data_IF_845630219782
#
_entry.id   IF_845630219782
#
_cell.length_a   1.000
_cell.length_b   1.000
_cell.length_c   1.000
_cell.angle_alpha   90.00
_cell.angle_beta   90.00
_cell.angle_gamma   90.00
#
_symmetry.space_group_name_H-M   'P 1'
#
loop_
_entity.id
_entity.type
_entity.pdbx_description
1 polymer ?
#
# COMPACT_ATOMS: atom_id res chain seq x y z
N UNK A 1 41.19 10.43 -1.94
CA UNK A 1 42.39 11.56 -2.22
C UNK A 1 43.47 10.53 -2.87
N UNK A 2 43.90 9.71 -2.02
CA UNK A 2 44.71 8.32 -2.17
C UNK A 2 45.20 7.63 -3.37
N UNK A 3 43.85 7.36 -3.52
CA UNK A 3 43.39 6.57 -5.06
C UNK A 3 43.83 7.76 -6.91
N UNK A 4 43.91 8.78 -6.32
CA UNK A 4 43.32 9.81 -7.37
C UNK A 4 42.04 9.83 -8.08
N UNK A 5 41.10 9.32 -7.94
CA UNK A 5 40.04 9.27 -8.38
C UNK A 5 38.96 10.16 -7.88
N UNK A 6 39.29 11.11 -7.25
CA UNK A 6 38.04 12.33 -6.24
C UNK A 6 38.80 13.68 -6.77
N UNK A 7 37.79 13.85 -7.84
CA UNK A 7 37.86 14.98 -8.77
C UNK A 7 37.97 16.42 -7.82
N UNK A 8 37.07 16.06 -6.51
CA UNK A 8 36.52 17.20 -5.88
C UNK A 8 35.72 16.68 -4.68
N UNK A 9 35.45 17.77 -3.74
CA UNK A 9 34.91 17.52 -2.42
C UNK A 9 34.41 18.72 -1.80
N UNK A 10 33.03 19.30 -1.97
CA UNK A 10 32.57 20.29 -1.51
C UNK A 10 31.60 19.75 -0.28
N UNK A 11 30.84 20.79 0.53
CA UNK A 11 30.48 20.52 1.37
C UNK A 11 29.34 21.52 1.23
N UNK A 12 27.73 20.56 1.45
CA UNK A 12 26.45 21.43 1.66
C UNK A 12 26.00 21.32 2.87
N UNK A 13 25.36 22.27 3.45
CA UNK A 13 24.51 22.61 3.95
C UNK A 13 22.99 22.30 4.18
N UNK A 14 21.97 21.46 4.25
CA UNK A 14 20.90 21.24 3.88
C UNK A 14 20.25 20.04 5.12
N UNK A 15 18.94 19.94 4.84
CA UNK A 15 17.73 19.46 6.26
C UNK A 15 18.17 17.63 5.80
N UNK A 16 18.76 17.21 7.28
CA UNK A 16 18.94 15.79 6.91
C UNK A 16 17.43 15.13 7.79
N UNK A 17 17.11 14.06 7.34
CA UNK A 17 16.05 13.03 7.72
C UNK A 17 16.54 12.48 9.23
N UNK A 18 15.21 12.69 10.15
CA UNK A 18 15.36 12.22 11.73
C UNK A 18 14.50 11.18 11.48
N UNK A 19 14.85 10.28 12.07
CA UNK A 19 13.62 9.42 13.56
C UNK A 19 12.99 10.37 14.09
N UNK A 20 11.39 10.40 13.56
CA UNK A 20 10.51 11.39 14.58
C UNK A 20 10.07 10.45 16.02
N UNK A 21 10.66 9.92 16.06
CA UNK A 21 9.95 9.08 17.20
C UNK A 21 11.41 9.10 18.73
N UNK A 22 12.97 9.06 17.95
CA UNK A 22 14.31 9.21 18.55
C UNK A 22 15.15 10.17 18.06
N UNK A 23 14.61 11.11 16.96
CA UNK A 23 15.43 11.53 16.58
C UNK A 23 17.02 11.49 16.09
N UNK A 24 16.93 9.80 15.91
CA UNK A 24 18.42 9.62 15.54
C UNK A 24 18.40 10.03 13.83
N UNK A 25 19.43 10.24 13.28
CA UNK A 25 19.57 10.27 12.26
C UNK A 25 19.59 8.92 11.29
N UNK A 26 18.72 9.27 9.87
CA UNK A 26 18.31 7.74 9.24
C UNK A 26 19.56 8.10 8.35
N UNK A 27 19.73 6.51 7.90
CA UNK A 27 20.67 6.19 7.06
C UNK A 27 19.91 5.40 5.73
N UNK A 28 20.36 5.32 4.71
CA UNK A 28 19.87 4.21 3.60
C UNK A 28 20.69 2.86 3.77
N UNK A 29 19.57 2.09 3.88
CA UNK A 29 19.92 0.89 4.15
C UNK A 29 18.93 -0.37 2.48
N UNK A 30 19.93 -1.07 2.08
CA UNK A 30 19.55 -2.23 1.39
C UNK A 30 18.36 -3.09 1.93
N UNK A 31 17.16 -3.80 1.61
CA UNK A 31 16.52 -3.93 3.07
C UNK A 31 15.67 -5.00 1.75
N UNK A 32 15.19 -6.66 1.79
CA UNK A 32 14.61 -7.25 0.96
C UNK A 32 13.05 -6.78 1.07
N UNK A 33 12.52 -6.81 0.13
CA UNK A 33 10.89 -6.20 0.44
C UNK A 33 10.02 -6.75 -0.09
N UNK A 34 8.65 -6.86 -0.41
CA UNK A 34 7.76 -7.18 -1.58
C UNK A 34 6.97 -5.61 -1.97
N UNK A 35 7.24 -5.73 -3.17
CA UNK A 35 6.64 -4.56 -3.38
C UNK A 35 5.13 -4.90 -4.84
N UNK A 36 4.15 -4.27 -5.53
CA UNK A 36 3.67 -3.94 -6.25
C UNK A 36 4.06 -2.95 -7.17
N UNK A 37 3.99 -3.87 -8.30
CA UNK A 37 4.49 -3.12 -9.60
C UNK A 37 3.77 -1.77 -10.13
N UNK A 38 3.82 -0.56 -9.52
CA UNK A 38 2.76 0.68 -10.03
C UNK A 38 3.62 1.00 -11.24
N UNK A 39 4.26 0.73 -11.90
CA UNK A 39 5.26 1.41 -13.07
C UNK A 39 4.43 0.18 -14.33
N UNK A 40 4.12 -0.80 -14.01
CA UNK A 40 3.34 -1.58 -15.19
C UNK A 40 1.70 -1.13 -15.11
N UNK A 41 1.13 -0.61 -13.87
CA UNK A 41 -0.12 -0.25 -14.24
C UNK A 41 -0.28 1.20 -14.38
N UNK A 42 0.80 2.36 -14.75
CA UNK A 42 0.72 3.44 -14.89
C UNK A 42 -0.19 4.17 -15.60
N UNK A 43 -0.03 3.43 -17.08
CA UNK A 43 -0.81 3.98 -17.83
C UNK A 43 -1.79 3.53 -17.84
N UNK A 44 -2.57 2.83 -17.39
CA UNK A 44 -3.39 2.45 -17.16
C UNK A 44 -4.53 2.95 -15.68
N UNK A 45 -3.79 3.67 -14.99
CA UNK A 45 -3.88 4.20 -13.50
C UNK A 45 -4.32 5.91 -14.38
N UNK A 46 -3.30 6.23 -15.24
CA UNK A 46 -3.65 7.53 -16.06
C UNK A 46 -4.86 7.73 -16.74
N UNK A 47 -5.48 6.70 -17.63
CA UNK A 47 -6.25 6.50 -18.60
C UNK A 47 -7.32 6.28 -17.51
N UNK A 48 -7.73 5.78 -16.15
CA UNK A 48 -8.85 5.58 -15.72
C UNK A 48 -9.04 7.08 -15.19
N UNK A 49 -8.16 7.83 -14.77
CA UNK A 49 -8.25 8.90 -14.09
C UNK A 49 -8.85 10.25 -14.74
N UNK A 50 -8.49 9.75 -16.37
CA UNK A 50 -9.78 10.34 -17.61
C UNK A 50 -11.33 10.25 -17.19
N UNK A 51 -11.59 8.86 -16.43
CA UNK A 51 -13.18 8.96 -16.23
C UNK A 51 -13.62 9.55 -14.97
N UNK A 52 -12.44 9.98 -13.95
CA UNK A 52 -12.86 10.90 -12.63
C UNK A 52 -12.96 12.27 -12.44
N UNK A 53 -14.37 12.67 -12.15
CA UNK A 53 -14.60 13.95 -12.29
C UNK A 53 -13.45 14.78 -10.88
N UNK A 54 -13.01 15.91 -10.93
CA UNK A 54 -12.44 16.10 -9.81
C UNK A 54 -13.05 17.43 -9.75
N UNK A 55 -12.72 17.94 -8.08
CA UNK A 55 -13.25 19.19 -7.87
C UNK A 55 -12.55 19.43 -6.63
N UNK A 56 -11.63 20.60 -7.08
CA UNK A 56 -11.33 21.22 -8.05
C UNK A 56 -10.78 20.36 -9.35
N UNK A 57 -11.05 21.05 -10.04
CA UNK A 57 -10.84 20.13 -11.55
C UNK A 57 -9.12 19.83 -11.65
N UNK A 58 -8.67 21.50 -11.77
CA UNK A 58 -7.19 21.57 -11.95
C UNK A 58 -6.35 20.47 -11.25
N UNK A 59 -6.76 19.87 -10.15
CA UNK A 59 -6.29 18.96 -9.19
C UNK A 59 -5.60 17.64 -9.99
N UNK A 60 -6.76 17.18 -10.96
CA UNK A 60 -6.74 16.05 -12.14
C UNK A 60 -5.27 15.80 -12.36
N UNK A 61 -4.94 16.87 -12.99
CA UNK A 61 -3.86 16.63 -13.80
C UNK A 61 -2.38 17.37 -12.93
N UNK A 62 -2.76 18.50 -12.76
CA UNK A 62 -1.66 19.30 -11.79
C UNK A 62 -1.02 18.43 -10.93
N UNK A 63 -1.83 18.00 -10.39
CA UNK A 63 -1.65 16.67 -8.95
C UNK A 63 -1.56 15.21 -8.86
N UNK A 64 -2.46 14.68 -9.26
CA UNK A 64 -3.02 13.53 -9.04
C UNK A 64 -2.59 12.58 -10.39
N UNK A 65 -2.61 13.13 -11.50
CA UNK A 65 -2.01 12.58 -12.45
C UNK A 65 -0.28 12.42 -12.46
N UNK A 66 0.24 13.31 -11.93
CA UNK A 66 1.58 13.75 -11.50
C UNK A 66 1.98 12.87 -10.67
N UNK A 67 1.33 12.61 -9.68
CA UNK A 67 1.69 11.16 -8.09
C UNK A 67 1.70 10.36 -9.33
N UNK A 68 1.28 10.14 -9.94
CA UNK A 68 1.03 8.59 -11.13
C UNK A 68 2.09 8.47 -11.52
N UNK A 69 2.53 9.86 -12.56
CA UNK A 69 3.21 9.73 -13.76
C UNK A 69 4.75 9.31 -12.39
N UNK A 70 5.17 9.92 -11.24
CA UNK A 70 6.46 9.92 -10.92
C UNK A 70 6.51 8.84 -9.44
N UNK A 71 5.16 8.37 -9.08
CA UNK A 71 4.97 7.38 -8.18
C UNK A 71 6.30 5.85 -8.85
N UNK A 72 7.24 5.74 -8.08
CA UNK A 72 7.79 4.62 -8.21
C UNK A 72 6.92 2.95 -7.31
N UNK A 73 7.66 2.24 -7.47
CA UNK A 73 7.10 0.78 -7.03
C UNK A 73 6.71 0.92 -5.62
N UNK A 74 5.36 0.12 -5.33
CA UNK A 74 5.06 0.16 -4.02
C UNK A 74 5.91 -0.70 -2.73
N UNK A 75 6.37 -0.32 -2.12
CA UNK A 75 6.68 -1.03 -0.79
C UNK A 75 5.56 -1.82 -0.09
N UNK A 76 4.87 -2.40 0.03
CA UNK A 76 4.10 -3.60 0.73
C UNK A 76 4.53 -3.84 2.02
N UNK A 77 5.18 -4.21 2.24
CA UNK A 77 6.06 -5.15 3.46
C UNK A 77 6.27 -4.03 4.89
N UNK A 78 6.18 -4.25 5.65
CA UNK A 78 6.53 -3.42 7.10
C UNK A 78 7.36 -4.34 7.62
N UNK A 79 8.63 -3.69 8.81
CA UNK A 79 9.01 -4.54 9.75
C UNK A 79 8.41 -4.26 10.93
N UNK A 80 6.98 -3.87 11.17
CA UNK A 80 6.38 -3.93 12.58
C UNK A 80 5.71 -4.81 12.93
N UNK A 81 5.40 -4.71 14.19
CA UNK A 81 4.74 -5.87 14.85
C UNK A 81 3.22 -5.67 14.50
N UNK A 82 3.02 -4.73 14.85
CA UNK A 82 1.19 -4.23 14.57
C UNK A 82 0.79 -4.29 13.52
N UNK A 83 -0.27 -4.56 12.35
CA UNK A 83 -0.65 -4.22 11.54
C UNK A 83 -1.47 -5.49 10.63
N UNK A 84 -2.11 -5.87 9.85
CA UNK A 84 -2.72 -7.00 8.95
C UNK A 84 -1.29 -7.89 8.52
N UNK A 85 -1.13 -9.11 8.98
CA UNK A 85 0.40 -9.95 8.76
C UNK A 85 -0.14 -10.13 7.05
N UNK A 86 0.92 -10.14 6.62
CA UNK A 86 1.09 -10.64 5.31
C UNK A 86 0.74 -12.21 5.05
N UNK A 87 -0.20 -12.17 3.98
CA UNK A 87 -0.53 -13.74 3.96
C UNK A 87 0.29 -14.71 3.06
N UNK A 88 1.75 -15.00 3.25
CA UNK A 88 2.38 -15.11 2.61
C UNK A 88 3.59 -16.20 3.23
N UNK A 89 3.63 -17.21 3.20
CA UNK A 89 4.50 -18.41 3.37
C UNK A 89 5.58 -18.60 2.82
N UNK A 90 6.52 -19.25 2.34
CA UNK A 90 8.23 -19.20 2.25
C UNK A 90 8.83 -20.79 2.91
N UNK A 91 9.20 -21.41 1.86
CA UNK A 91 9.81 -22.73 1.67
C UNK A 91 11.59 -22.43 2.54
N UNK A 92 12.05 -22.88 2.67
CA UNK A 92 13.56 -22.98 2.91
C UNK A 92 14.44 -23.17 1.73
N UNK A 93 13.95 -23.83 0.52
CA UNK A 93 14.54 -23.33 -0.57
C UNK A 93 13.91 -22.51 -1.82
N UNK A 94 13.04 -21.38 -0.73
CA UNK A 94 12.91 -19.87 -1.53
C UNK A 94 11.52 -19.90 -1.82
N UNK A 95 10.79 -21.15 -2.51
CA UNK A 95 9.60 -21.36 -2.86
C UNK A 95 8.27 -20.15 -2.22
N UNK A 96 7.48 -19.76 -2.71
CA UNK A 96 6.42 -18.46 -2.11
C UNK A 96 5.21 -19.13 -2.33
N UNK A 97 4.27 -19.67 -1.41
CA UNK A 97 2.69 -19.52 -1.50
C UNK A 97 2.01 -18.34 -0.61
N UNK A 98 1.40 -17.85 -1.40
CA UNK A 98 0.29 -16.52 -1.03
C UNK A 98 -0.93 -17.62 -0.49
N UNK A 99 -1.12 -16.96 0.42
CA UNK A 99 -2.90 -17.68 1.01
C UNK A 99 -3.88 -16.54 0.97
N UNK A 100 -5.28 -17.10 0.01
CA UNK A 100 -5.52 -16.05 -0.45
C UNK A 100 -7.11 -16.06 0.75
N UNK A 101 -7.14 -16.56 1.76
CA UNK A 101 -8.56 -16.90 2.61
C UNK A 101 -8.14 -17.96 3.28
N UNK A 102 -8.52 -17.26 4.42
CA UNK A 102 -9.02 -18.60 5.55
C UNK A 102 -8.89 -19.72 5.67
N UNK A 103 -10.37 -19.79 4.78
CA UNK A 103 -10.45 -21.10 4.34
C UNK A 103 -9.48 -22.39 3.60
N UNK A 104 -8.41 -21.27 2.92
CA UNK A 104 -7.43 -22.02 2.44
C UNK A 104 -6.28 -22.03 3.41
N UNK A 105 -6.15 -21.27 4.05
CA UNK A 105 -4.90 -21.22 5.56
C UNK A 105 -5.36 -22.75 5.87
N UNK A 106 -6.75 -22.78 6.32
CA UNK A 106 -6.95 -23.99 7.21
C UNK A 106 -6.83 -25.10 6.33
N UNK A 107 -7.09 -25.40 5.38
CA UNK A 107 -7.14 -26.29 4.49
C UNK A 107 -5.38 -26.67 4.29
N UNK A 108 -4.56 -26.12 3.83
CA UNK A 108 -3.58 -26.40 4.13
C UNK A 108 -2.49 -26.41 5.77
N UNK A 109 -2.70 -25.70 6.52
CA UNK A 109 -2.59 -25.72 8.10
C UNK A 109 -3.15 -27.10 8.96
N UNK A 110 -4.17 -27.11 8.45
CA UNK A 110 -5.67 -28.19 9.59
C UNK A 110 -5.33 -27.06 10.99
N UNK A 111 -5.40 -25.61 10.89
CA UNK A 111 -5.69 -24.87 11.64
C UNK A 111 -6.36 -23.60 11.57
N UNK A 112 -7.32 -22.99 12.64
CA UNK A 112 -8.05 -22.61 12.77
C UNK A 112 -7.81 -21.26 13.78
N UNK A 113 -7.63 -19.96 13.93
CA UNK A 113 -7.21 -19.22 14.30
C UNK A 113 -8.89 -17.95 15.04
N UNK A 114 -8.55 -18.06 15.92
CA UNK A 114 -9.35 -16.60 16.34
C UNK A 114 -9.22 -15.49 16.07
N UNK A 115 -7.84 -15.13 16.05
CA UNK A 115 -7.28 -13.88 15.54
C UNK A 115 -5.97 -14.49 14.95
N UNK A 116 -5.73 -13.58 13.69
CA UNK A 116 -5.11 -13.78 12.37
C UNK A 116 -4.00 -12.54 12.39
N UNK A 117 -3.61 -11.79 13.62
CA UNK A 117 -3.06 -11.17 13.78
C UNK A 117 -1.45 -11.63 14.44
N UNK A 118 -0.65 -10.97 14.16
CA UNK A 118 0.78 -11.36 14.94
C UNK A 118 0.33 -11.23 16.53
N UNK A 119 1.03 -12.15 17.36
CA UNK A 119 1.78 -13.75 16.82
C UNK A 119 1.21 -14.31 16.58
N UNK A 120 -0.20 -14.93 16.52
CA UNK A 120 -1.23 -16.08 16.15
C UNK A 120 -0.35 -16.59 15.56
N UNK A 121 -0.91 -16.03 13.89
CA UNK A 121 -0.44 -16.79 12.68
C UNK A 121 0.95 -16.43 12.41
N UNK A 122 2.04 -16.31 13.11
CA UNK A 122 3.61 -16.41 13.12
C UNK A 122 3.91 -17.77 13.65
N UNK A 123 2.99 -18.97 13.97
CA UNK A 123 3.56 -20.42 14.42
C UNK A 123 2.75 -21.18 13.15
N UNK A 124 1.65 -20.48 12.55
CA UNK A 124 1.10 -21.21 11.49
C UNK A 124 2.11 -21.60 10.47
N UNK A 125 2.40 -22.95 10.24
CA UNK A 125 2.67 -23.66 9.09
C UNK A 125 2.19 -25.07 8.19
N UNK A 126 2.59 -25.18 7.30
CA UNK A 126 1.88 -26.25 6.44
C UNK A 126 3.12 -26.80 5.75
N UNK A 127 2.98 -27.87 4.76
CA UNK A 127 3.84 -28.60 4.06
C UNK A 127 3.13 -28.72 3.03
N UNK A 128 3.81 -28.59 1.49
CA UNK A 128 3.44 -28.78 0.69
C UNK A 128 4.85 -29.80 -0.03
N UNK A 129 4.26 -30.68 -1.26
CA UNK A 129 5.47 -31.79 -1.86
C UNK A 129 6.57 -31.84 -0.63
N UNK A 130 6.37 -32.20 0.27
CA UNK A 130 7.51 -32.48 0.91
C UNK A 130 8.70 -31.51 1.71
N UNK A 131 8.11 -29.95 1.46
CA UNK A 131 8.75 -28.99 1.96
C UNK A 131 7.86 -28.20 2.80
N UNK A 132 8.33 -27.66 4.63
CA UNK A 132 7.97 -26.45 4.97
C UNK A 132 7.82 -25.21 4.81
N UNK A 133 6.43 -24.85 4.86
CA UNK A 133 6.32 -23.68 4.56
C UNK A 133 6.03 -22.75 6.04
N UNK A 134 6.90 -21.24 6.09
CA UNK A 134 6.66 -20.78 7.14
C UNK A 134 6.78 -19.36 7.06
N UNK A 135 5.51 -18.30 7.60
CA UNK A 135 4.67 -17.09 7.18
C UNK A 135 6.42 -15.97 7.39
N UNK A 136 6.45 -15.24 6.65
CA UNK A 136 7.37 -14.05 6.71
C UNK A 136 6.63 -12.83 7.72
N UNK A 137 8.01 -12.99 8.30
CA UNK A 137 7.63 -11.73 9.16
C UNK A 137 7.38 -10.58 9.06
N UNK A 138 6.32 -10.48 8.05
CA UNK A 138 6.31 -8.92 7.53
C UNK A 138 4.89 -8.75 7.93
N UNK A 139 4.44 -7.45 8.14
CA UNK A 139 2.89 -6.95 7.96
C UNK A 139 2.56 -6.16 6.83
N UNK A 140 1.52 -5.93 6.42
CA UNK A 140 1.08 -5.26 5.37
C UNK A 140 1.47 -3.41 5.40
N UNK A 141 1.92 -2.56 4.79
CA UNK A 141 1.36 -1.14 4.53
C UNK A 141 0.36 -1.28 4.85
N UNK A 142 -0.29 0.05 5.93
CA UNK A 142 -1.80 0.30 6.01
C UNK A 142 -2.53 0.66 4.81
N UNK A 143 -1.66 1.54 4.06
CA UNK A 143 -2.46 1.95 2.78
C UNK A 143 -2.68 1.61 1.83
N UNK A 144 -2.25 0.05 2.13
CA UNK A 144 -3.11 -1.01 1.35
C UNK A 144 -4.57 -1.44 1.63
N UNK A 145 -4.59 -1.20 3.53
CA UNK A 145 -5.74 -1.92 3.94
C UNK A 145 -6.56 -0.67 3.72
N UNK A 146 -6.32 0.54 3.71
CA UNK A 146 -7.18 1.95 3.23
C UNK A 146 -7.33 1.93 1.96
N UNK A 147 -6.27 1.30 1.18
CA UNK A 147 -6.85 1.44 -0.39
C UNK A 147 -7.69 -0.04 -0.38
N UNK A 148 -7.94 -1.06 0.46
CA UNK A 148 -9.11 -2.14 -0.03
C UNK A 148 -10.60 -1.71 0.62
N UNK A 149 -10.65 -0.59 1.18
CA UNK A 149 -12.14 0.20 1.88
C UNK A 149 -12.84 -0.48 0.77
N UNK A 150 -13.30 0.43 -0.03
CA UNK A 150 -14.30 -0.18 -1.16
C UNK A 150 -14.71 -1.56 -1.42
N UNK A 151 -14.08 -2.48 -0.80
CA UNK A 151 -14.45 -3.88 -1.18
C UNK A 151 -14.01 -4.66 0.37
N UNK A 152 -13.33 -4.38 0.93
CA UNK A 152 -12.88 -4.77 2.35
C UNK A 152 -14.32 -4.78 3.01
N UNK A 153 -15.05 -3.40 3.04
CA UNK A 153 -16.13 -2.94 4.32
C UNK A 153 -17.08 -3.95 3.58
N UNK A 154 -17.41 -4.29 2.70
CA UNK A 154 -18.21 -5.59 2.31
C UNK A 154 -17.87 -7.12 2.70
N UNK A 155 -16.73 -7.04 2.91
CA UNK A 155 -16.29 -8.54 2.81
C UNK A 155 -16.27 -8.81 1.66
N UNK A 156 -16.08 -8.27 0.55
CA UNK A 156 -15.85 -9.06 -0.98
C UNK A 156 -14.72 -9.75 -1.52
N UNK A 157 -14.37 -10.69 -2.49
CA UNK A 157 -15.76 -11.73 -2.76
C UNK A 157 -16.38 -12.63 -2.03
N UNK A 158 -16.11 -12.98 -0.78
CA UNK A 158 -16.81 -14.03 0.23
C UNK A 158 -18.30 -13.63 0.67
N UNK A 159 -18.85 -12.65 0.54
CA UNK A 159 -19.62 -11.85 0.99
C UNK A 159 -20.55 -10.33 0.39
N UNK A 160 -21.32 -10.64 0.14
CA UNK A 160 -22.18 -9.11 -0.32
C UNK A 160 -21.92 -8.67 -1.93
N UNK A 161 -21.82 -9.38 -3.12
CA UNK A 161 -21.07 -9.47 -4.14
C UNK A 161 -22.32 -8.60 -4.44
N UNK A 162 -23.57 -8.60 -4.38
CA UNK A 162 -24.42 -8.01 -5.67
C UNK A 162 -24.29 -6.78 -4.95
N UNK A 163 -24.22 -6.27 -3.70
CA UNK A 163 -23.88 -4.94 -3.07
C UNK A 163 -22.96 -3.86 -3.80
N UNK A 164 -21.71 -5.29 -3.70
CA UNK A 164 -20.31 -4.12 -4.39
C UNK A 164 -20.93 -3.82 -5.69
N UNK A 165 -21.11 -4.94 -6.18
CA UNK A 165 -21.17 -4.56 -8.08
C UNK A 165 -22.21 -3.60 -8.48
N UNK A 166 -23.51 -3.48 -7.76
CA UNK A 166 -23.90 -2.40 -7.74
C UNK A 166 -23.71 -0.66 -7.35
N UNK A 167 -22.54 -1.08 -6.35
CA UNK A 167 -21.98 -0.01 -5.42
C UNK A 167 -20.47 0.66 -6.17
N UNK A 168 -20.09 -0.42 -6.86
CA UNK A 168 -18.89 -0.23 -7.15
C UNK A 168 -18.57 0.59 -8.27
N UNK A 169 -17.94 1.35 -9.38
CA UNK A 169 -17.15 2.29 -8.54
C UNK A 169 -18.30 3.22 -7.70
N UNK A 170 -17.65 3.81 -6.77
CA UNK A 170 -18.33 4.73 -5.49
C UNK A 170 -18.85 6.12 -6.39
N UNK A 171 -19.66 6.43 -5.62
CA UNK A 171 -20.14 8.13 -6.91
C UNK A 171 -19.24 9.04 -6.28
N UNK A 172 -18.93 9.25 -5.14
CA UNK A 172 -17.74 9.99 -4.87
C UNK A 172 -17.44 9.73 -3.80
N UNK A 173 -16.02 10.62 -3.50
CA UNK A 173 -15.37 10.99 -2.21
C UNK A 173 -15.09 12.20 -1.94
N UNK A 174 -14.75 12.26 -0.36
CA UNK A 174 -14.15 13.83 -0.10
C UNK A 174 -13.06 13.35 0.70
N UNK A 175 -12.15 14.44 1.05
CA UNK A 175 -11.02 14.62 1.68
C UNK A 175 -9.92 15.45 1.12
N UNK A 176 -9.20 16.26 1.96
CA UNK A 176 -8.18 17.20 1.95
C UNK A 176 -7.14 16.85 0.65
N UNK A 177 -6.55 17.94 0.03
CA UNK A 177 -5.90 17.86 -1.20
C UNK A 177 -4.78 16.92 -0.83
N UNK A 178 -3.83 16.68 0.37
CA UNK A 178 -2.61 15.65 0.74
C UNK A 178 -3.09 14.51 0.06
N UNK A 179 -3.93 13.61 0.29
CA UNK A 179 -4.94 12.93 -0.08
C UNK A 179 -4.52 12.14 -1.84
N UNK A 180 -4.37 12.86 -2.38
CA UNK A 180 -3.94 13.16 -3.92
C UNK A 180 -2.64 12.24 -3.74
N UNK A 181 -2.20 12.27 -3.08
CA UNK A 181 -0.45 11.02 -2.33
C UNK A 181 -0.54 10.34 -1.30
N UNK A 182 -2.11 10.15 -0.86
CA UNK A 182 -2.32 9.19 -0.01
C UNK A 182 -3.60 8.21 -0.32
N UNK A 183 -4.60 8.53 0.27
CA UNK A 183 -5.60 8.07 0.30
C UNK A 183 -6.42 7.45 -1.15
N UNK A 184 -6.39 8.92 -2.06
CA UNK A 184 -6.71 8.74 -3.57
C UNK A 184 -6.34 7.74 -4.25
N UNK A 185 -4.91 7.98 -4.20
CA UNK A 185 -3.97 7.34 -4.90
C UNK A 185 -3.85 5.77 -4.40
N UNK A 186 -3.77 5.80 -3.21
CA UNK A 186 -3.78 4.03 -3.22
C UNK A 186 -4.94 3.15 -3.31
N UNK A 187 -5.83 3.78 -3.19
CA UNK A 187 -7.49 3.47 -3.49
C UNK A 187 -7.25 3.02 -5.11
N UNK A 188 -7.13 4.06 -5.69
CA UNK A 188 -6.76 3.74 -7.24
C UNK A 188 -5.88 2.89 -7.51
N UNK A 189 -4.95 2.57 -7.21
CA UNK A 189 -3.97 1.48 -7.43
C UNK A 189 -4.27 0.01 -7.46
N UNK A 190 -4.91 0.09 -5.86
CA UNK A 190 -5.39 -1.34 -5.33
C UNK A 190 -6.35 -1.24 -6.61
N UNK A 191 -7.27 -0.90 -6.42
CA UNK A 191 -8.86 -1.25 -7.65
C UNK A 191 -8.48 -1.61 -8.72
N UNK A 192 -7.32 -0.42 -9.28
CA UNK A 192 -6.90 -0.91 -10.80
C UNK A 192 -5.86 -2.30 -10.68
N UNK A 193 -5.69 -2.49 -10.12
CA UNK A 193 -5.30 -4.00 -10.24
C UNK A 193 -5.90 -5.19 -9.85
N UNK A 194 -6.89 -5.15 -9.00
CA UNK A 194 -7.89 -6.27 -8.83
C UNK A 194 -9.32 -5.83 -9.80
N UNK A 195 -9.73 -4.61 -10.25
CA UNK A 195 -10.82 -4.69 -11.31
C UNK A 195 -10.35 -3.95 -12.11
N UNK A 196 -9.73 -3.72 -12.87
CA UNK A 196 -8.93 -3.05 -14.05
C UNK A 196 -9.87 -1.60 -14.47
N UNK A 197 -9.64 -0.49 -13.22
CA UNK A 197 -11.15 0.40 -13.19
C UNK A 197 -10.80 0.72 -11.73
N UNK A 198 -11.13 2.40 -12.21
CA UNK A 198 -11.11 3.02 -11.47
C UNK A 198 -12.08 2.96 -9.90
N UNK A 199 -11.80 3.80 -8.70
CA UNK A 199 -12.70 3.17 -7.63
C UNK A 199 -13.71 4.25 -7.19
N UNK A 200 -13.64 5.34 -7.90
CA UNK A 200 -14.85 6.66 -7.24
C UNK A 200 -15.09 7.47 -8.68
N UNK A 201 -16.14 7.73 -8.88
CA UNK A 201 -16.42 8.57 -10.26
C UNK A 201 -15.94 9.96 -10.10
N UNK A 202 -16.19 10.95 -8.36
CA UNK A 202 -16.32 12.10 -8.42
C UNK A 202 -15.49 12.51 -6.60
N UNK A 203 -14.32 13.11 -7.12
CA UNK A 203 -13.58 13.31 -5.90
C UNK A 203 -13.91 15.35 -5.42
N UNK A 204 -14.57 14.98 -4.02
CA UNK A 204 -14.29 16.53 -3.76
C UNK A 204 -12.78 16.58 -2.92
N UNK A 205 -11.96 17.50 -3.40
CA UNK A 205 -11.12 17.81 -2.23
C UNK A 205 -10.63 19.56 -1.60
N UNK A 206 -10.54 18.95 -0.23
CA UNK A 206 -10.95 20.38 0.64
C UNK A 206 -9.64 20.94 0.69
N UNK A 207 -9.08 21.96 1.08
CA UNK A 207 -7.89 22.58 1.70
C UNK A 207 -7.05 22.16 2.88
N UNK A 208 -6.63 22.86 3.43
CA UNK A 208 -5.92 22.42 4.41
C UNK A 208 -6.24 22.72 6.04
N UNK A 209 -6.55 22.14 6.92
CA UNK A 209 -7.19 22.90 8.03
C UNK A 209 -6.52 23.38 8.75
N UNK A 210 -5.94 24.52 9.12
CA UNK A 210 -5.09 25.20 10.12
C UNK A 210 -5.62 25.64 11.24
N UNK A 211 -4.21 25.03 12.60
CA UNK A 211 -4.80 25.88 14.12
C UNK A 211 -5.10 27.62 13.97
N UNK A 212 -4.80 28.03 14.82
CA UNK A 212 -5.11 29.53 15.45
C UNK A 212 -4.08 30.25 15.40
N UNK A 213 -2.63 29.20 15.35
CA UNK A 213 -1.37 29.85 15.06
C UNK A 213 -0.69 29.73 14.00
N UNK A 214 -1.98 29.35 12.62
CA UNK A 214 -1.80 29.56 11.39
C UNK A 214 -1.21 27.88 10.48
N UNK A 215 -0.79 26.92 11.75
CA UNK A 215 0.15 25.89 11.34
C UNK A 215 -1.56 25.09 10.76
N UNK A 216 0.10 24.00 10.07
CA UNK A 216 -1.36 22.96 9.97
C UNK A 216 -1.61 21.85 11.08
N UNK A 217 -2.68 21.90 11.12
CA UNK A 217 -3.04 20.41 11.81
C UNK A 217 -3.21 19.07 11.57
#
# INVERSE_FOLDING_TARGET
HERGVVWKIDYIRHSYPHCHRCGTKLMYRAHPSWFMDIQAQREKMLNENESINWFPHHLKYGRFAKTIEQAPDWNLSRDRFWATAMPVWKSKSGKVKVVGSYAELKELSGVELEDYHRPWIDDVTFSIDGEEYTRIDKVMDSWFEAGSMPFAQLHYPFENKEKFEANFPGDFIVEYIAQTRAWFYYMHAVNIALFDTFSFKNVITTGTLAGSDGRKM
#
